data_IF_170519069107
#
_entry.id   IF_170519069107
#
_cell.length_a   1.000
_cell.length_b   1.000
_cell.length_c   1.000
_cell.angle_alpha   90.00
_cell.angle_beta   90.00
_cell.angle_gamma   90.00
#
_symmetry.space_group_name_H-M   'P 1'
#
loop_
_entity.id
_entity.type
_entity.pdbx_description
1 polymer ?
#
# COMPACT_ATOMS: atom_id res chain seq x y z
N UNK A 1 -63.00 -2.56 -25.94
CA UNK A 1 -62.21 -3.70 -25.02
C UNK A 1 -60.82 -3.88 -25.94
N UNK A 2 -59.79 -3.28 -25.74
CA UNK A 2 -58.23 -3.94 -26.07
C UNK A 2 -57.84 -2.29 -25.25
N UNK A 3 -57.21 -3.38 -24.47
CA UNK A 3 -56.34 -2.50 -22.84
C UNK A 3 -55.04 -2.10 -23.99
N UNK A 4 -54.18 -1.24 -24.03
CA UNK A 4 -53.15 -0.78 -24.81
C UNK A 4 -51.99 -2.15 -23.46
N UNK A 5 -51.82 -3.06 -23.87
CA UNK A 5 -50.68 -3.54 -23.40
C UNK A 5 -49.18 -3.55 -23.37
N UNK A 6 -48.52 -2.48 -24.42
CA UNK A 6 -47.97 -2.27 -24.94
C UNK A 6 -46.74 -1.36 -24.13
N UNK A 7 -47.14 -0.75 -23.21
CA UNK A 7 -46.38 0.21 -22.29
C UNK A 7 -45.69 0.31 -21.35
N UNK A 8 -45.55 -1.35 -20.86
CA UNK A 8 -44.84 -1.80 -19.86
C UNK A 8 -43.50 -2.32 -20.19
N UNK A 9 -43.10 -2.71 -21.14
CA UNK A 9 -41.72 -3.50 -21.56
C UNK A 9 -40.15 -2.67 -21.60
N UNK A 10 -40.81 -1.30 -21.46
CA UNK A 10 -39.86 -0.36 -21.86
C UNK A 10 -38.96 0.32 -20.53
N UNK A 11 -39.88 0.14 -19.32
CA UNK A 11 -39.73 0.75 -18.01
C UNK A 11 -38.51 0.28 -17.38
N UNK A 12 -37.76 -0.65 -17.81
CA UNK A 12 -36.95 -1.73 -17.68
C UNK A 12 -35.39 -1.83 -18.02
N UNK A 13 -35.05 -1.23 -18.86
CA UNK A 13 -33.96 -1.24 -19.99
C UNK A 13 -33.14 0.16 -19.68
N UNK A 14 -33.98 1.62 -18.88
CA UNK A 14 -32.77 2.87 -18.84
C UNK A 14 -32.73 3.29 -17.30
N UNK A 15 -32.60 2.27 -16.55
CA UNK A 15 -32.11 2.32 -15.31
C UNK A 15 -30.81 1.89 -15.09
N UNK A 16 -30.27 0.38 -15.87
CA UNK A 16 -28.63 0.15 -15.68
C UNK A 16 -27.90 0.74 -17.03
N UNK A 17 -27.78 1.57 -17.68
CA UNK A 17 -27.22 2.71 -18.56
C UNK A 17 -27.00 3.75 -17.95
N UNK A 18 -27.84 4.49 -16.84
CA UNK A 18 -27.78 5.49 -16.04
C UNK A 18 -26.71 5.21 -15.11
N UNK A 19 -26.31 3.98 -14.15
CA UNK A 19 -25.72 3.66 -13.10
C UNK A 19 -24.25 3.24 -13.89
N UNK A 20 -24.39 3.10 -14.50
CA UNK A 20 -22.82 2.66 -15.54
C UNK A 20 -22.02 3.73 -16.12
N UNK A 21 -23.29 4.89 -16.58
CA UNK A 21 -22.27 5.93 -17.13
C UNK A 21 -22.10 6.62 -15.45
N UNK A 22 -22.74 6.80 -14.59
CA UNK A 22 -22.27 7.81 -13.21
C UNK A 22 -21.18 6.89 -13.01
N UNK A 23 -20.97 5.58 -12.65
CA UNK A 23 -19.78 4.94 -12.03
C UNK A 23 -18.90 5.40 -13.39
N UNK A 24 -18.72 5.08 -14.70
CA UNK A 24 -17.53 5.33 -15.23
C UNK A 24 -17.36 6.78 -15.31
N UNK A 25 -18.05 8.15 -14.91
CA UNK A 25 -17.73 9.54 -14.68
C UNK A 25 -17.30 9.18 -13.05
N UNK A 26 -17.30 8.66 -12.17
CA UNK A 26 -16.92 8.45 -11.27
C UNK A 26 -15.51 8.16 -10.93
N UNK A 27 -15.26 6.85 -11.89
CA UNK A 27 -13.98 6.20 -12.23
C UNK A 27 -13.19 7.31 -12.65
N UNK A 28 -13.91 7.54 -13.70
CA UNK A 28 -12.96 8.48 -14.58
C UNK A 28 -12.53 9.65 -13.92
N UNK A 29 -12.22 10.21 -13.11
CA UNK A 29 -11.65 10.96 -11.56
C UNK A 29 -10.58 10.51 -11.67
N UNK A 30 -9.66 11.14 -12.05
CA UNK A 30 -8.24 10.71 -12.08
C UNK A 30 -7.40 10.64 -10.46
N UNK A 31 -8.00 11.38 -9.82
CA UNK A 31 -7.27 11.05 -8.28
C UNK A 31 -8.06 9.54 -7.86
N UNK A 32 -9.21 9.37 -8.33
CA UNK A 32 -9.88 7.82 -7.35
C UNK A 32 -8.80 6.52 -8.04
N UNK A 33 -8.53 6.48 -9.39
CA UNK A 33 -7.63 5.82 -9.66
C UNK A 33 -6.65 5.91 -9.58
N UNK A 34 -6.01 6.50 -9.70
CA UNK A 34 -4.31 6.64 -8.90
C UNK A 34 -4.54 6.27 -7.71
N UNK A 35 -5.15 6.54 -6.93
CA UNK A 35 -5.21 6.11 -5.07
C UNK A 35 -5.70 4.22 -5.41
N UNK A 36 -6.59 3.94 -6.09
CA UNK A 36 -7.06 2.20 -6.66
C UNK A 36 -5.81 1.92 -6.23
N UNK A 37 -4.96 2.43 -7.69
CA UNK A 37 -3.51 1.93 -7.77
C UNK A 37 -2.85 1.56 -7.25
N UNK A 38 -2.56 2.93 -6.29
CA UNK A 38 -1.85 2.69 -5.50
C UNK A 38 -1.54 1.47 -4.08
N UNK A 39 -3.13 1.51 -3.79
CA UNK A 39 -3.50 0.89 -2.55
C UNK A 39 -3.51 -0.77 -3.37
N UNK A 40 -3.92 -1.22 -4.30
CA UNK A 40 -3.79 -2.73 -5.00
C UNK A 40 -2.31 -2.80 -5.19
N UNK A 41 -1.50 -2.08 -5.48
CA UNK A 41 -0.31 -2.26 -5.25
C UNK A 41 0.81 -2.65 -4.51
N UNK A 42 0.09 -2.09 -3.31
CA UNK A 42 0.83 -1.50 -2.00
C UNK A 42 0.46 -3.01 -0.95
N UNK A 43 -1.06 -3.54 -1.32
CA UNK A 43 -1.42 -4.62 -0.68
C UNK A 43 -0.58 -6.30 -1.12
N UNK A 44 -0.33 -6.16 -2.91
CA UNK A 44 0.05 -6.90 -3.52
C UNK A 44 1.46 -7.18 -2.99
N UNK A 45 2.26 -6.09 -3.03
CA UNK A 45 3.50 -5.83 -2.51
C UNK A 45 3.89 -6.23 -1.16
N UNK A 46 3.20 -5.80 0.18
CA UNK A 46 3.01 -6.53 1.24
C UNK A 46 3.02 -7.98 1.21
N UNK A 47 2.27 -8.54 0.70
CA UNK A 47 2.12 -9.89 0.59
C UNK A 47 3.67 -10.51 0.40
N UNK A 48 4.68 -10.32 -0.94
CA UNK A 48 5.33 -10.00 -1.76
C UNK A 48 7.15 -10.50 -0.20
N UNK A 49 6.76 -8.94 0.13
CA UNK A 49 7.57 -8.93 1.24
C UNK A 49 7.03 -9.94 2.40
N UNK A 50 6.11 -10.04 3.10
CA UNK A 50 5.46 -10.97 4.04
C UNK A 50 6.26 -12.46 3.46
N UNK A 51 6.03 -12.79 2.42
CA UNK A 51 6.57 -14.03 2.02
C UNK A 51 8.43 -14.28 2.00
N UNK A 52 8.50 -13.34 1.58
CA UNK A 52 9.95 -13.41 1.20
C UNK A 52 11.02 -13.30 2.88
N UNK A 53 10.16 -12.44 3.63
CA UNK A 53 10.57 -12.33 5.47
C UNK A 53 10.60 -14.04 5.85
N UNK A 54 9.22 -14.58 5.41
CA UNK A 54 8.71 -15.42 6.13
C UNK A 54 9.69 -16.58 5.77
N UNK A 55 9.50 -16.69 4.10
CA UNK A 55 10.25 -18.46 3.50
C UNK A 55 11.37 -18.31 2.99
N UNK A 56 11.89 -17.05 3.37
CA UNK A 56 13.87 -16.77 3.16
C UNK A 56 14.76 -16.22 4.33
N UNK A 57 14.23 -15.15 4.79
CA UNK A 57 14.87 -14.63 6.07
C UNK A 57 14.77 -15.43 7.56
N UNK A 58 13.42 -16.25 7.81
CA UNK A 58 13.07 -16.80 8.84
C UNK A 58 13.99 -17.92 9.50
N UNK A 59 14.00 -19.27 8.03
CA UNK A 59 14.60 -20.28 7.97
C UNK A 59 16.01 -20.12 8.52
N UNK A 60 17.12 -19.33 7.90
CA UNK A 60 18.46 -19.13 8.30
C UNK A 60 18.43 -18.41 9.54
N UNK A 61 17.42 -17.57 10.18
CA UNK A 61 17.57 -16.70 11.08
C UNK A 61 17.30 -17.58 12.30
N UNK A 62 16.27 -18.79 12.01
CA UNK A 62 15.45 -19.50 13.39
C UNK A 62 16.56 -20.57 13.43
N UNK A 63 17.48 -21.11 12.48
CA UNK A 63 18.50 -22.09 13.08
C UNK A 63 20.00 -21.44 13.64
N UNK A 64 20.45 -20.21 13.14
CA UNK A 64 21.30 -19.23 13.83
C UNK A 64 20.65 -19.13 15.29
N UNK A 65 19.53 -18.72 15.60
CA UNK A 65 19.24 -18.44 17.05
C UNK A 65 18.24 -18.92 17.49
N UNK A 66 18.65 -20.43 17.27
CA UNK A 66 18.12 -21.48 17.53
C UNK A 66 16.46 -21.58 18.37
N UNK A 67 15.90 -22.09 17.45
CA UNK A 67 14.13 -21.95 17.25
C UNK A 67 13.58 -20.79 18.11
N UNK A 68 13.65 -19.80 17.63
CA UNK A 68 13.23 -18.61 17.76
C UNK A 68 11.83 -18.35 17.61
N UNK A 69 11.32 -19.09 18.62
CA UNK A 69 9.90 -19.85 18.73
C UNK A 69 9.09 -19.15 20.35
N UNK A 70 8.66 -17.92 20.33
CA UNK A 70 8.09 -17.19 21.70
C UNK A 70 6.53 -17.64 21.22
N UNK A 71 6.16 -17.71 20.79
CA UNK A 71 4.87 -18.28 20.12
C UNK A 71 4.10 -19.77 21.57
N UNK A 72 5.02 -20.20 22.67
CA UNK A 72 4.72 -21.25 23.63
C UNK A 72 4.75 -20.25 24.60
N UNK A 73 5.08 -19.17 24.56
CA UNK A 73 4.87 -18.33 26.01
C UNK A 73 3.79 -17.68 26.15
N UNK A 74 3.01 -18.25 27.11
CA UNK A 74 1.61 -17.63 27.99
C UNK A 74 1.63 -17.59 29.22
N UNK A 75 0.96 -16.56 29.91
CA UNK A 75 0.29 -16.74 31.06
C UNK A 75 -1.14 -17.01 31.21
N UNK A 76 -0.99 -18.45 31.98
CA UNK A 76 -2.39 -18.70 32.15
C UNK A 76 -3.06 -17.89 32.86
N UNK A 77 -4.22 -17.40 33.69
CA UNK A 77 -4.73 -16.74 34.51
C UNK A 77 -5.80 -17.87 35.43
N UNK A 78 -5.96 -19.11 34.99
CA UNK A 78 -6.76 -20.15 35.63
C UNK A 78 -5.92 -20.78 36.38
N UNK A 79 -6.74 -21.81 37.27
CA UNK A 79 -6.35 -22.57 37.92
C UNK A 79 -5.65 -23.89 37.64
N UNK A 80 -5.96 -24.50 36.37
CA UNK A 80 -5.24 -25.50 35.88
C UNK A 80 -4.40 -25.12 34.79
N UNK A 81 -3.75 -26.25 35.11
CA UNK A 81 -2.15 -26.48 34.10
C UNK A 81 -2.52 -26.46 32.53
N UNK A 82 -2.45 -25.91 31.92
CA UNK A 82 -2.69 -26.16 30.14
C UNK A 82 -0.59 -26.04 29.41
N UNK A 83 -0.67 -27.08 28.95
CA UNK A 83 0.65 -27.44 28.21
C UNK A 83 1.65 -26.52 27.18
N UNK A 84 0.08 -26.25 26.29
CA UNK A 84 -0.37 -25.38 25.70
C UNK A 84 -0.72 -24.21 24.99
N UNK A 85 -0.38 -23.58 24.33
CA UNK A 85 -1.66 -22.26 24.21
C UNK A 85 -2.81 -22.67 23.33
N UNK A 86 -2.58 -23.46 22.19
CA UNK A 86 -3.64 -24.36 21.75
C UNK A 86 -4.67 -24.57 22.67
N UNK A 87 -4.51 -25.95 23.32
CA UNK A 87 -5.50 -26.33 24.31
C UNK A 87 -5.69 -25.32 25.87
N UNK A 88 -4.98 -24.66 25.71
CA UNK A 88 -5.48 -23.35 26.69
C UNK A 88 -6.98 -22.52 26.23
N UNK A 89 -6.19 -22.03 24.54
CA UNK A 89 -7.34 -21.51 23.67
C UNK A 89 -8.76 -22.12 23.24
N UNK A 90 -8.66 -23.53 22.57
CA UNK A 90 -9.45 -24.25 22.75
C UNK A 90 -10.85 -24.69 24.10
N UNK A 91 -9.62 -24.25 25.74
CA UNK A 91 -10.69 -24.69 26.90
C UNK A 91 -10.98 -23.65 27.05
N UNK A 92 -11.65 -22.26 25.99
CA UNK A 92 -11.86 -20.97 26.32
C UNK A 92 -11.09 -20.82 28.08
N UNK A 93 -10.33 -20.52 28.10
CA UNK A 93 -9.13 -20.11 29.39
C UNK A 93 -8.61 -18.97 28.87
N UNK A 94 -8.92 -17.86 30.06
CA UNK A 94 -8.53 -16.72 29.64
C UNK A 94 -6.81 -16.25 29.85
N UNK A 95 -5.81 -16.76 28.75
CA UNK A 95 -4.81 -16.67 28.43
C UNK A 95 -3.96 -15.61 28.24
N UNK A 96 -3.00 -15.38 28.89
CA UNK A 96 -1.93 -13.61 28.33
C UNK A 96 -1.32 -14.46 27.35
N UNK A 97 -1.21 -14.51 26.24
CA UNK A 97 -0.18 -14.92 24.95
C UNK A 97 0.59 -13.75 24.65
N UNK A 98 1.71 -13.13 25.21
CA UNK A 98 2.70 -12.51 25.26
C UNK A 98 3.26 -12.88 24.35
N UNK A 99 3.91 -14.45 24.17
CA UNK A 99 4.52 -14.36 23.07
C UNK A 99 4.13 -14.58 22.02
N UNK A 100 2.59 -14.79 21.21
CA UNK A 100 2.68 -14.46 20.40
C UNK A 100 2.66 -12.85 19.87
N UNK A 101 2.94 -11.54 21.02
CA UNK A 101 3.17 -10.27 20.23
C UNK A 101 4.62 -10.19 20.48
N UNK A 102 5.25 -10.90 21.51
CA UNK A 102 6.73 -10.07 20.95
C UNK A 102 7.38 -11.05 19.18
N UNK A 103 6.98 -12.06 18.92
CA UNK A 103 6.81 -12.50 17.79
C UNK A 103 6.46 -11.94 16.54
N UNK A 104 4.99 -11.23 16.82
CA UNK A 104 4.44 -10.02 15.96
C UNK A 104 5.49 -8.99 15.76
N UNK A 105 6.15 -8.11 17.22
CA UNK A 105 7.02 -7.06 16.80
C UNK A 105 8.42 -7.72 16.55
N UNK A 106 9.08 -8.74 16.45
CA UNK A 106 10.15 -9.28 15.75
C UNK A 106 10.22 -9.70 14.30
N UNK A 107 8.78 -10.04 14.18
CA UNK A 107 8.54 -9.76 12.15
C UNK A 107 8.10 -8.75 11.80
N UNK A 108 7.78 -7.32 12.44
CA UNK A 108 7.53 -6.53 12.15
C UNK A 108 9.03 -5.60 12.03
N UNK A 109 10.02 -5.63 13.32
CA UNK A 109 10.92 -5.39 12.83
C UNK A 109 12.03 -6.01 11.46
N UNK A 110 11.95 -7.39 11.54
CA UNK A 110 12.64 -7.94 10.13
C UNK A 110 12.17 -7.50 8.82
N UNK A 111 10.65 -7.17 9.01
CA UNK A 111 10.07 -6.87 6.98
C UNK A 111 10.61 -5.38 7.20
N UNK A 112 10.39 -4.08 8.60
CA UNK A 112 10.71 -2.95 8.33
C UNK A 112 12.40 -2.81 7.53
N UNK A 113 13.74 -3.73 8.47
CA UNK A 113 14.53 -4.09 7.73
C UNK A 113 15.23 -4.52 6.21
N UNK A 114 14.27 -5.67 6.12
CA UNK A 114 14.12 -5.87 4.86
C UNK A 114 13.20 -5.02 3.48
N UNK A 115 12.91 -4.38 3.72
CA UNK A 115 11.88 -3.45 3.07
C UNK A 115 13.16 -2.36 3.00
N UNK A 116 13.72 -1.81 4.30
CA UNK A 116 15.10 -0.54 3.98
C UNK A 116 15.80 -1.26 3.03
N UNK A 117 16.38 -2.56 3.14
CA UNK A 117 17.78 -3.08 2.22
C UNK A 117 17.36 -3.17 0.93
N UNK A 118 15.95 -3.25 0.49
CA UNK A 118 15.35 -3.09 -0.94
C UNK A 118 15.39 -1.81 -1.44
N UNK A 119 14.67 -1.01 -0.49
CA UNK A 119 15.21 0.09 -0.94
C UNK A 119 16.13 0.70 -1.32
N UNK A 120 16.94 0.51 -0.43
CA UNK A 120 18.43 0.88 -0.64
C UNK A 120 19.43 0.65 -2.05
N UNK A 121 19.20 -0.70 -1.95
CA UNK A 121 19.49 -1.60 -3.44
C UNK A 121 18.74 -1.16 -4.48
N UNK A 122 17.75 -0.41 -4.25
CA UNK A 122 16.96 0.24 -5.74
C UNK A 122 17.55 1.20 -5.86
N UNK A 123 17.75 2.42 -4.90
CA UNK A 123 18.50 3.66 -5.07
C UNK A 123 20.21 4.11 -5.06
N UNK A 124 20.83 2.62 -5.27
CA UNK A 124 21.88 2.10 -5.31
C UNK A 124 21.68 1.79 -6.99
N UNK A 125 21.03 0.75 -7.64
CA UNK A 125 20.53 0.56 -8.91
C UNK A 125 20.43 1.53 -9.46
N UNK A 126 19.76 2.52 -9.45
CA UNK A 126 18.83 3.43 -10.22
C UNK A 126 19.42 4.75 -9.23
N UNK A 127 20.92 5.26 -9.76
CA UNK A 127 21.41 6.27 -9.32
C UNK A 127 20.19 7.65 -9.26
N UNK A 128 19.66 8.45 -8.47
CA UNK A 128 18.57 9.09 -8.63
C UNK A 128 19.30 10.38 -10.08
N UNK A 129 18.26 10.08 -10.93
CA UNK A 129 18.49 11.26 -11.76
C UNK A 129 17.91 12.35 -11.38
N UNK A 130 18.82 13.26 -10.68
CA UNK A 130 18.08 14.92 -10.35
C UNK A 130 17.06 14.92 -11.08
N UNK A 131 15.65 15.15 -10.98
CA UNK A 131 15.05 16.02 -11.47
C UNK A 131 15.14 17.22 -11.19
N UNK A 132 15.89 17.60 -12.59
CA UNK A 132 16.15 19.11 -12.53
C UNK A 132 14.94 19.95 -12.30
N UNK A 133 15.43 20.47 -11.27
CA UNK A 133 14.93 21.50 -10.42
C UNK A 133 14.42 22.47 -10.91
N UNK A 134 12.93 22.55 -11.37
CA UNK A 134 12.07 23.88 -11.94
C UNK A 134 12.24 25.39 -11.24
N UNK A 135 13.44 25.49 -12.13
CA UNK A 135 14.11 26.68 -12.16
C UNK A 135 13.04 28.25 -11.80
N UNK A 136 12.95 28.85 -11.28
CA UNK A 136 11.96 29.91 -11.09
C UNK A 136 12.33 31.20 -12.14
N UNK A 137 10.85 31.16 -12.61
CA UNK A 137 11.39 32.44 -13.44
C UNK A 137 11.58 33.56 -13.00
N UNK A 138 12.86 34.85 -13.54
CA UNK A 138 13.19 35.81 -13.00
C UNK A 138 11.83 37.19 -12.69
N UNK A 139 11.07 37.24 -13.77
CA UNK A 139 9.96 37.85 -13.93
C UNK A 139 8.44 37.88 -12.99
N UNK A 140 7.90 36.20 -13.43
CA UNK A 140 7.32 36.10 -12.09
C UNK A 140 6.91 35.45 -10.95
N UNK A 141 8.50 34.58 -10.85
CA UNK A 141 8.69 33.98 -9.52
C UNK A 141 7.86 31.89 -9.50
N UNK A 142 7.09 32.33 -10.91
CA UNK A 142 6.34 30.76 -10.87
C UNK A 142 7.91 30.07 -11.39
N UNK A 143 7.27 28.43 -11.20
CA UNK A 143 7.97 27.27 -11.26
C UNK A 143 7.98 26.75 -12.74
N UNK A 144 9.14 26.99 -13.54
CA UNK A 144 9.09 27.17 -15.55
C UNK A 144 9.89 25.46 -15.26
N UNK A 145 10.06 24.85 -16.49
CA UNK A 145 11.09 24.13 -16.55
C UNK A 145 12.23 24.60 -17.26
N UNK A 146 13.64 23.82 -16.90
CA UNK A 146 15.34 24.12 -16.96
C UNK A 146 14.95 24.40 -18.53
N UNK A 147 14.61 24.24 -19.51
CA UNK A 147 14.60 24.51 -20.82
C UNK A 147 13.75 25.20 -21.68
N UNK A 148 12.56 25.65 -20.76
CA UNK A 148 11.99 26.42 -21.13
C UNK A 148 12.57 27.79 -21.73
N UNK A 149 12.36 28.67 -23.22
CA UNK A 149 12.83 29.77 -23.81
C UNK A 149 11.83 30.93 -23.40
N UNK A 150 10.68 30.31 -22.90
CA UNK A 150 9.58 31.57 -22.66
C UNK A 150 8.93 31.07 -21.62
N UNK A 151 8.57 32.04 -20.77
CA UNK A 151 7.68 31.11 -19.67
C UNK A 151 6.26 31.31 -20.37
N UNK A 152 5.49 30.22 -19.42
CA UNK A 152 4.32 29.85 -20.13
C UNK A 152 3.18 30.70 -19.12
N UNK A 153 3.61 31.41 -18.00
CA UNK A 153 2.68 32.39 -17.40
C UNK A 153 3.06 33.97 -17.18
N UNK A 154 3.75 34.16 -17.85
CA UNK A 154 4.32 35.68 -18.09
C UNK A 154 4.69 36.02 -19.53
N UNK A 155 4.72 34.91 -20.19
CA UNK A 155 5.39 35.10 -22.07
C UNK A 155 6.61 35.78 -21.97
N UNK A 156 7.60 36.09 -21.18
CA UNK A 156 8.78 36.61 -21.02
C UNK A 156 9.58 35.87 -21.83
N UNK A 157 10.30 35.99 -22.40
CA UNK A 157 11.66 35.43 -23.04
C UNK A 157 12.46 35.72 -21.73
N UNK A 158 13.02 34.03 -21.45
CA UNK A 158 14.09 33.88 -20.58
C UNK A 158 15.55 34.19 -20.73
N UNK A 159 16.38 34.96 -20.36
CA UNK A 159 17.58 35.29 -20.57
C UNK A 159 18.50 33.14 -20.67
N UNK A 160 18.76 32.95 -22.01
CA UNK A 160 19.71 31.38 -21.83
C UNK A 160 20.16 31.05 -20.47
N UNK A 161 21.03 32.04 -19.92
CA UNK A 161 21.63 31.60 -18.81
C UNK A 161 21.52 32.61 -17.34
N UNK A 162 20.10 31.53 -16.79
CA UNK A 162 20.48 31.76 -15.11
C UNK A 162 20.64 30.72 -14.51
N UNK A 163 22.00 30.37 -14.49
CA UNK A 163 22.58 29.31 -13.52
C UNK A 163 22.02 29.65 -12.18
#
# INVERSE_FOLDING_TARGET
MKADYSFCSIGLYYEEDFMIEEFKKFIMRGNVLDMAVGIIIGAAFGKIVTSFVNDILMPPIGLLLGRVDFSNLFLNLSSTPAATLTEARDAGLPVIAYGSFLNAVVDFLIVAFAIFLLIKQVNRLMPKKEAKAARLCPYCRQEIADDATRCPHCTSELPAEAK
#
